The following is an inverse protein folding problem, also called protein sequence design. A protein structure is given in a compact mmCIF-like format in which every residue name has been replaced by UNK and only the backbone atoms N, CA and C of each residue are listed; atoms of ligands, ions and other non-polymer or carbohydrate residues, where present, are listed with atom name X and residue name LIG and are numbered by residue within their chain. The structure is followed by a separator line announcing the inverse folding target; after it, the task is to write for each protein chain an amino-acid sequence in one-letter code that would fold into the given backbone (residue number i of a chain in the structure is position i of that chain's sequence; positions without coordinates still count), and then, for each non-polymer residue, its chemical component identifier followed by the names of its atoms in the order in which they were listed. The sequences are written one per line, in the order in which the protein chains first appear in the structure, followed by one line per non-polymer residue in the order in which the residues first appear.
data_IF_349131632311
#
_entry.id   IF_349131632311
#
_cell.length_a   1.000
_cell.length_b   1.000
_cell.length_c   1.000
_cell.angle_alpha   90.00
_cell.angle_beta   90.00
_cell.angle_gamma   90.00
#
_symmetry.space_group_name_H-M   'P 1'
#
loop_
_entity.id
_entity.type
_entity.pdbx_description
1 polymer ?
#
# COMPACT_ATOMS: atom_id res chain seq x y z
N UNK A 1 -12.95 -0.89 -38.21
CA UNK A 1 -12.58 -0.05 -36.45
C UNK A 1 -11.05 -0.12 -36.53
N UNK A 2 -10.47 0.80 -35.58
CA UNK A 2 -9.16 1.41 -35.73
C UNK A 2 -8.66 0.30 -34.36
N UNK A 3 -7.46 -0.46 -34.36
CA UNK A 3 -6.67 -1.25 -33.82
C UNK A 3 -5.66 -0.21 -32.57
N UNK A 4 -5.69 -0.78 -31.28
CA UNK A 4 -4.66 0.09 -30.23
C UNK A 4 -4.05 -0.64 -29.81
N UNK A 5 -2.76 -0.01 -29.98
CA UNK A 5 -1.32 -1.07 -29.98
C UNK A 5 -0.63 -0.17 -28.33
N UNK A 6 -0.60 -1.29 -27.25
CA UNK A 6 0.02 -0.85 -26.27
C UNK A 6 1.49 -0.50 -26.41
N UNK A 7 2.23 -0.04 -26.38
CA UNK A 7 3.50 0.34 -26.52
C UNK A 7 4.12 1.11 -25.32
N UNK A 8 5.26 0.15 -24.75
CA UNK A 8 5.82 0.28 -23.28
C UNK A 8 7.09 1.65 -23.17
N UNK A 9 6.93 2.32 -22.62
CA UNK A 9 8.08 3.96 -22.93
C UNK A 9 8.45 4.06 -21.61
N UNK A 10 8.66 2.96 -20.77
CA UNK A 10 9.75 3.04 -19.61
C UNK A 10 9.36 1.69 -18.47
N UNK A 11 9.89 1.30 -17.61
CA UNK A 11 10.26 0.93 -16.51
C UNK A 11 10.11 1.95 -14.81
N UNK A 12 9.12 1.26 -14.25
CA UNK A 12 9.07 2.07 -13.25
C UNK A 12 9.57 0.87 -11.38
N UNK A 13 10.14 1.55 -10.82
CA UNK A 13 10.63 0.95 -9.84
C UNK A 13 9.16 1.61 -8.80
N UNK A 14 8.53 0.17 -7.82
CA UNK A 14 7.69 0.10 -7.11
C UNK A 14 8.07 -0.11 -5.73
N UNK A 15 8.29 1.05 -4.50
CA UNK A 15 8.85 0.73 -3.43
C UNK A 15 7.84 0.76 -2.25
N UNK A 16 7.82 0.20 -1.30
CA UNK A 16 7.61 0.22 0.22
C UNK A 16 8.46 0.72 0.94
N UNK A 17 7.95 2.13 1.51
CA UNK A 17 8.90 2.85 2.87
C UNK A 17 8.08 2.72 4.10
N UNK A 18 8.78 2.99 4.79
CA UNK A 18 8.05 2.92 6.60
C UNK A 18 8.87 4.33 7.19
N UNK A 19 8.35 4.45 8.22
CA UNK A 19 8.89 5.95 8.89
C UNK A 19 10.49 5.38 9.28
N UNK A 20 11.34 6.49 9.28
CA UNK A 20 12.88 5.89 9.44
C UNK A 20 13.09 5.40 10.75
N UNK A 21 12.43 5.42 11.57
CA UNK A 21 12.49 5.33 13.07
C UNK A 21 12.18 3.38 13.27
N UNK A 22 11.42 3.16 12.18
CA UNK A 22 11.40 1.91 12.15
C UNK A 22 12.25 0.91 12.34
N UNK A 23 12.82 0.15 12.44
CA UNK A 23 14.14 -0.79 12.73
C UNK A 23 14.12 -1.96 11.54
N UNK A 24 12.39 -2.29 11.29
CA UNK A 24 12.60 -3.32 10.54
C UNK A 24 12.45 -2.85 8.94
N UNK A 25 13.57 -3.79 8.75
CA UNK A 25 14.22 -3.74 6.81
C UNK A 25 13.82 -5.40 6.27
N UNK A 26 14.04 -5.26 4.64
CA UNK A 26 13.93 -6.30 3.87
C UNK A 26 12.77 -7.57 4.44
N UNK A 27 11.51 -6.46 4.10
CA UNK A 27 10.55 -7.45 4.33
C UNK A 27 10.08 -8.46 3.08
N UNK A 28 9.78 -9.29 3.26
CA UNK A 28 9.14 -10.02 2.13
C UNK A 28 8.13 -10.16 1.69
N UNK A 29 7.87 -10.41 0.39
CA UNK A 29 6.26 -10.57 -0.39
C UNK A 29 5.28 -10.71 0.53
N UNK A 30 5.35 -12.20 1.25
CA UNK A 30 4.21 -12.69 2.34
C UNK A 30 3.78 -11.45 2.86
N UNK A 31 5.00 -11.17 3.70
CA UNK A 31 4.71 -9.96 4.64
C UNK A 31 3.86 -8.78 4.71
N UNK A 32 4.72 -8.24 3.22
CA UNK A 32 3.54 -6.88 3.07
C UNK A 32 2.26 -7.77 2.51
N UNK A 33 2.06 -8.88 2.14
CA UNK A 33 0.36 -9.04 2.00
C UNK A 33 -0.19 -9.27 3.01
N UNK A 34 0.15 -10.05 4.20
CA UNK A 34 0.21 -10.05 5.82
C UNK A 34 -0.47 -8.69 6.53
N UNK A 35 0.25 -7.76 6.11
CA UNK A 35 0.46 -6.00 6.48
C UNK A 35 -1.14 -5.50 5.66
N UNK A 36 -1.09 -5.71 4.47
CA UNK A 36 -2.11 -5.12 3.91
C UNK A 36 -3.43 -5.94 3.42
N UNK A 37 -3.09 -6.96 3.93
CA UNK A 37 -4.36 -7.79 4.34
C UNK A 37 -5.44 -7.64 5.96
N UNK A 38 -4.47 -7.09 6.77
CA UNK A 38 -4.29 -7.02 8.00
C UNK A 38 -4.16 -8.09 8.74
N UNK A 39 -3.41 -9.17 8.67
CA UNK A 39 -2.93 -10.37 8.89
C UNK A 39 -2.12 -10.03 10.09
N UNK A 40 -0.94 -8.89 10.01
CA UNK A 40 0.06 -8.20 10.08
C UNK A 40 -0.42 -7.30 10.35
N UNK A 41 -0.57 -6.73 11.79
CA UNK A 41 -1.25 -5.28 12.12
C UNK A 41 -0.39 -4.54 13.14
N UNK A 42 0.87 -5.52 13.65
CA UNK A 42 2.01 -4.86 14.73
C UNK A 42 3.47 -5.14 14.41
N UNK A 43 4.52 -4.43 14.35
CA UNK A 43 5.53 -4.08 14.00
C UNK A 43 6.07 -5.69 15.07
N UNK A 44 5.91 -5.91 16.32
CA UNK A 44 6.87 -6.58 17.13
C UNK A 44 6.49 -8.03 16.14
N UNK A 45 5.57 -8.21 15.32
CA UNK A 45 5.61 -9.46 14.78
C UNK A 45 6.39 -9.74 13.45
N UNK A 46 7.25 -8.52 13.52
CA UNK A 46 7.99 -8.75 12.22
C UNK A 46 9.73 -8.01 12.78
N UNK A 47 9.84 -8.57 14.37
CA UNK A 47 11.37 -8.24 15.01
C UNK A 47 11.35 -6.64 15.07
N UNK A 48 10.19 -5.95 14.75
CA UNK A 48 10.27 -4.34 15.25
C UNK A 48 9.59 -4.35 16.70
N UNK A 49 9.50 -2.53 17.12
CA UNK A 49 9.07 -2.55 18.64
C UNK A 49 7.62 -2.78 18.34
N UNK A 50 7.14 -2.79 19.24
CA UNK A 50 5.30 -3.02 19.57
C UNK A 50 4.67 -1.84 19.61
N UNK A 51 4.76 -1.18 18.11
CA UNK A 51 4.07 -0.25 17.41
C UNK A 51 3.12 -1.07 16.23
N UNK A 52 1.61 -0.05 16.50
CA UNK A 52 0.86 -0.30 15.62
C UNK A 52 1.33 -0.22 13.77
N UNK A 53 0.84 -1.10 12.91
CA UNK A 53 0.87 -0.42 11.64
C UNK A 53 -0.18 -0.29 11.32
N UNK A 54 0.09 0.87 10.65
CA UNK A 54 -1.23 1.65 9.46
C UNK A 54 -0.12 1.52 7.79
N UNK A 55 -1.11 0.34 7.07
CA UNK A 55 -1.11 0.59 5.78
C UNK A 55 -1.45 1.39 5.02
N UNK A 56 -1.00 2.56 4.17
CA UNK A 56 -1.50 3.49 3.51
C UNK A 56 -2.01 3.30 2.37
N UNK A 57 -2.66 3.16 1.64
CA UNK A 57 -3.38 2.76 0.34
C UNK A 57 -3.67 3.66 -0.46
N UNK A 58 -3.14 3.78 -1.77
CA UNK A 58 -3.90 5.17 -3.22
C UNK A 58 -5.09 4.98 -3.40
N UNK A 59 -5.52 5.77 -3.65
CA UNK A 59 -6.60 5.55 -4.53
C UNK A 59 -7.40 4.28 -5.42
N UNK A 60 -8.57 4.30 -5.51
CA UNK A 60 -9.04 2.50 -6.57
C UNK A 60 -8.56 3.28 -8.02
N UNK A 61 -8.07 2.60 -8.83
CA UNK A 61 -7.55 3.01 -10.39
C UNK A 61 -6.09 4.05 -10.22
N UNK A 62 -5.64 4.20 -9.38
CA UNK A 62 -4.06 4.55 -9.56
C UNK A 62 -3.16 3.52 -9.85
N UNK A 63 -2.38 3.77 -10.51
CA UNK A 63 -1.38 3.02 -11.38
C UNK A 63 0.03 2.19 -9.80
N UNK A 64 -0.15 3.26 -8.79
CA UNK A 64 0.50 2.21 -7.68
C UNK A 64 -0.42 1.28 -7.19
N UNK A 65 -1.90 1.55 -7.07
CA UNK A 65 -2.39 0.93 -6.42
C UNK A 65 -3.13 -0.30 -7.22
N UNK A 66 -2.98 -0.19 -8.67
CA UNK A 66 -3.15 -1.09 -9.46
C UNK A 66 -1.65 -2.65 -9.45
N UNK A 67 -0.78 -1.73 -9.31
CA UNK A 67 0.34 -2.71 -8.55
C UNK A 67 0.51 -3.17 -7.96
N UNK A 68 -0.24 -2.64 -6.12
CA UNK A 68 -0.51 -2.99 -5.29
C UNK A 68 -1.18 -4.48 -5.22
N UNK A 69 -2.24 -3.96 -6.00
CA UNK A 69 -3.00 -5.19 -5.97
C UNK A 69 -2.88 -6.53 -6.78
N UNK A 70 -2.19 -5.99 -7.85
CA UNK A 70 -1.35 -7.27 -8.56
C UNK A 70 -0.25 -7.90 -7.76
N UNK A 71 0.20 -7.85 -6.89
CA UNK A 71 1.30 -7.83 -5.95
C UNK A 71 0.26 -8.48 -4.69
N UNK A 72 -0.68 -8.19 -4.33
CA UNK A 72 -1.95 -8.89 -3.48
C UNK A 72 -2.35 -10.15 -4.15
N UNK A 73 -2.88 -10.31 -5.63
CA UNK A 73 -3.03 -11.37 -6.27
C UNK A 73 -4.27 -11.57 -5.77
N UNK A 74 -4.87 -13.12 -5.27
CA UNK A 74 -5.84 -13.58 -4.56
C UNK A 74 -6.00 -13.08 -3.11
N UNK A 75 -4.97 -12.26 -2.26
CA UNK A 75 -5.41 -11.92 -1.11
C UNK A 75 -6.00 -10.78 -1.12
N UNK A 76 -7.02 -10.33 -0.07
CA UNK A 76 -7.83 -9.41 0.09
C UNK A 76 -7.35 -8.61 0.68
N UNK A 77 -7.13 -7.75 0.39
CA UNK A 77 -6.59 -6.05 1.18
C UNK A 77 -7.64 -5.27 1.74
N UNK A 78 -7.33 -5.13 2.57
CA UNK A 78 -8.38 -4.36 3.86
C UNK A 78 -8.17 -3.34 3.76
N UNK A 79 -10.13 -2.82 4.08
CA UNK A 79 -9.97 -1.50 3.49
C UNK A 79 -9.73 -0.28 4.28
N UNK A 80 -8.72 0.74 3.31
CA UNK A 80 -8.40 1.39 4.11
C UNK A 80 -8.57 2.44 4.91
N UNK A 81 -7.98 2.87 5.75
CA UNK A 81 -7.98 3.89 6.85
C UNK A 81 -8.75 5.19 5.94
N UNK A 82 -9.94 5.66 6.13
CA UNK A 82 -10.35 6.82 5.58
C UNK A 82 -9.98 8.05 6.63
N UNK A 83 -9.18 9.04 6.06
CA UNK A 83 -8.91 9.85 6.62
C UNK A 83 -10.23 10.18 6.96
N UNK A 84 -10.73 11.04 8.41
CA UNK A 84 -11.90 12.26 8.41
C UNK A 84 -10.82 13.34 7.57
N UNK A 85 -11.57 13.57 6.62
CA UNK A 85 -11.31 14.53 5.81
C UNK A 85 -12.52 15.21 6.50
N UNK A 86 -12.01 16.46 7.50
CA UNK A 86 -12.88 17.54 8.14
C UNK A 86 -13.25 18.04 6.78
N UNK A 87 -14.79 18.27 6.63
CA UNK A 87 -15.25 19.20 5.59
C UNK A 87 -14.97 20.59 6.38
N UNK A 88 -13.82 21.16 5.68
CA UNK A 88 -13.28 22.14 5.93
C UNK A 88 -12.85 23.28 5.56
N UNK A 89 -12.95 23.32 4.05
CA UNK A 89 -12.24 24.49 3.16
C UNK A 89 -14.31 25.37 2.71
N UNK A 90 -14.99 25.30 3.83
CA UNK A 90 -16.23 26.09 3.26
C UNK A 90 -16.56 27.63 4.54
N UNK A 91 -15.18 27.52 5.09
CA UNK A 91 -15.29 28.90 5.68
C UNK A 91 -14.49 30.00 5.46
N UNK A 92 -15.21 30.67 4.73
CA UNK A 92 -15.28 31.95 4.21
C UNK A 92 -16.72 31.98 2.74
#
# INVERSE_FOLDING_TARGET
GKELVMTPIGKEAFVFFVNPKNSVNDLQVSEIKGIYSGNIKNWSKLGGKNDRIIAFQRPKNSGSQTLLEKIMGNTPIMEPLKEEVREGMGGI
#
